data_IF_586869242543
#
_entry.id   IF_586869242543
#
_cell.length_a   1.000
_cell.length_b   1.000
_cell.length_c   1.000
_cell.angle_alpha   90.00
_cell.angle_beta   90.00
_cell.angle_gamma   90.00
#
_symmetry.space_group_name_H-M   'P 1'
#
loop_
_entity.id
_entity.type
_entity.pdbx_description
1 polymer ?
#
# COMPACT_ATOMS: atom_id res chain seq x y z
N UNK A 1 -18.45 22.98 66.82
CA UNK A 1 -17.48 22.43 65.26
C UNK A 1 -18.06 22.81 64.49
N UNK A 2 -17.60 23.61 63.56
CA UNK A 2 -17.78 24.19 62.06
C UNK A 2 -16.82 23.17 61.17
N UNK A 3 -17.93 22.74 60.22
CA UNK A 3 -17.28 22.20 58.84
C UNK A 3 -16.75 23.38 58.02
N UNK A 4 -15.85 23.17 57.25
CA UNK A 4 -15.64 24.09 56.07
C UNK A 4 -16.27 23.64 54.63
N UNK A 5 -17.17 24.60 54.56
CA UNK A 5 -17.97 24.43 52.69
C UNK A 5 -16.47 24.87 51.95
N UNK A 6 -16.60 23.69 50.77
CA UNK A 6 -15.10 23.23 49.97
C UNK A 6 -16.40 24.09 48.46
N UNK A 7 -16.00 25.20 48.34
CA UNK A 7 -15.97 25.51 47.19
C UNK A 7 -15.46 25.46 45.86
N UNK A 8 -16.09 24.70 44.84
CA UNK A 8 -15.56 24.30 43.55
C UNK A 8 -15.45 25.13 42.48
N UNK A 9 -14.64 26.05 42.28
CA UNK A 9 -14.68 26.52 41.20
C UNK A 9 -14.63 26.03 40.10
N UNK A 10 -15.47 25.51 38.94
CA UNK A 10 -15.99 24.77 38.01
C UNK A 10 -15.36 26.04 36.85
N UNK A 11 -13.94 26.05 36.59
CA UNK A 11 -13.72 26.66 35.00
C UNK A 11 -13.78 26.31 34.21
N UNK A 12 -15.03 25.91 33.24
CA UNK A 12 -15.06 25.51 31.97
C UNK A 12 -14.42 26.23 30.62
N UNK A 13 -13.53 25.79 30.37
CA UNK A 13 -12.33 25.94 29.27
C UNK A 13 -12.88 25.48 27.94
N UNK A 14 -13.84 26.11 27.21
CA UNK A 14 -14.14 26.18 25.58
C UNK A 14 -12.95 26.14 24.85
N UNK A 15 -12.42 24.47 24.30
CA UNK A 15 -11.36 24.17 24.10
C UNK A 15 -12.06 24.45 22.26
N UNK A 16 -11.86 25.37 21.71
CA UNK A 16 -12.37 25.69 20.25
C UNK A 16 -12.13 24.42 19.63
N UNK A 17 -13.19 24.55 18.88
CA UNK A 17 -12.65 22.78 17.85
C UNK A 17 -12.51 23.44 16.16
N UNK A 18 -11.77 23.44 16.25
CA UNK A 18 -11.23 24.80 15.02
C UNK A 18 -10.21 23.64 13.85
N UNK A 19 -9.73 22.23 14.90
CA UNK A 19 -7.90 21.96 13.63
C UNK A 19 -8.51 20.69 12.49
N UNK A 20 -9.80 20.29 12.50
CA UNK A 20 -10.43 19.73 11.26
C UNK A 20 -10.22 20.12 9.88
N UNK A 21 -10.20 20.91 9.67
CA UNK A 21 -10.34 21.54 8.32
C UNK A 21 -9.31 22.06 7.45
N UNK A 22 -8.07 22.18 7.93
CA UNK A 22 -6.66 22.55 7.75
C UNK A 22 -6.32 21.60 7.02
N UNK A 23 -5.85 20.37 8.22
CA UNK A 23 -5.48 19.27 7.56
C UNK A 23 -6.16 18.27 6.28
N UNK A 24 -7.24 18.86 6.33
CA UNK A 24 -7.42 18.14 4.93
C UNK A 24 -7.12 19.02 3.93
N UNK A 25 -7.48 20.21 4.10
CA UNK A 25 -7.21 20.64 2.73
C UNK A 25 -5.31 20.48 2.45
N UNK A 26 -4.57 20.25 3.24
CA UNK A 26 -3.62 20.25 3.12
C UNK A 26 -2.90 18.59 2.87
N UNK A 27 -4.07 17.68 3.10
CA UNK A 27 -4.03 16.90 2.52
C UNK A 27 -4.28 16.30 0.68
N UNK A 28 -5.15 17.37 0.18
CA UNK A 28 -6.05 17.34 -0.92
C UNK A 28 -5.13 18.29 -1.81
N UNK A 29 -4.56 18.96 -1.27
CA UNK A 29 -3.29 19.76 -1.73
C UNK A 29 -1.79 18.83 -2.20
N UNK A 30 -1.43 17.89 -1.46
CA UNK A 30 -0.35 16.76 -1.67
C UNK A 30 -1.30 16.15 -2.09
N UNK A 31 -2.10 15.27 -2.74
CA UNK A 31 -2.97 14.36 -3.06
C UNK A 31 -2.72 14.97 -4.67
N UNK A 32 -2.92 15.98 -5.38
CA UNK A 32 -3.28 16.68 -6.31
C UNK A 32 -1.64 16.44 -7.28
N UNK A 33 -1.02 16.63 -6.12
CA UNK A 33 0.37 16.78 -6.89
C UNK A 33 0.92 15.39 -7.13
N UNK A 34 0.74 14.36 -5.93
CA UNK A 34 1.21 13.18 -5.99
C UNK A 34 0.27 12.45 -7.26
N UNK A 35 -1.19 12.82 -7.51
CA UNK A 35 -1.74 12.36 -9.01
C UNK A 35 -1.16 12.39 -10.19
N UNK A 36 -0.81 14.29 -10.44
CA UNK A 36 0.18 14.49 -11.07
C UNK A 36 1.53 13.81 -11.52
N UNK A 37 1.96 13.74 -10.63
CA UNK A 37 2.98 13.39 -10.76
C UNK A 37 3.64 11.27 -11.06
N UNK A 38 2.31 10.90 -10.00
CA UNK A 38 2.50 9.53 -10.45
C UNK A 38 1.34 9.16 -11.97
N UNK A 39 1.03 10.15 -12.47
CA UNK A 39 1.08 9.91 -14.16
C UNK A 39 1.55 10.28 -14.95
N UNK A 40 2.80 10.03 -14.62
CA UNK A 40 4.04 10.67 -15.62
C UNK A 40 5.34 9.53 -14.86
N UNK A 41 5.50 8.50 -15.66
CA UNK A 41 6.51 7.35 -15.31
C UNK A 41 7.96 8.31 -14.88
N UNK A 42 8.29 9.42 -15.53
CA UNK A 42 9.54 9.97 -14.80
C UNK A 42 9.82 10.16 -13.88
N UNK A 43 8.64 10.59 -13.24
CA UNK A 43 8.18 11.48 -11.63
C UNK A 43 7.66 9.91 -10.62
N UNK A 44 7.89 9.01 -11.41
CA UNK A 44 6.69 8.03 -10.93
C UNK A 44 7.09 7.00 -9.51
N UNK A 45 8.15 7.25 -9.61
CA UNK A 45 9.29 6.06 -8.37
C UNK A 45 9.00 7.14 -7.13
N UNK A 46 9.57 8.26 -7.36
CA UNK A 46 9.36 9.31 -6.35
C UNK A 46 8.02 9.97 -5.45
N UNK A 47 7.19 9.81 -6.29
CA UNK A 47 5.89 10.27 -6.02
C UNK A 47 5.47 8.68 -5.51
N UNK A 48 5.66 7.43 -5.96
CA UNK A 48 4.84 6.25 -5.43
C UNK A 48 5.76 6.25 -4.06
N UNK A 49 7.08 6.67 -3.87
CA UNK A 49 8.08 6.02 -2.34
C UNK A 49 7.29 7.11 -1.32
N UNK A 50 7.07 8.21 -1.92
CA UNK A 50 6.25 9.29 -1.13
C UNK A 50 4.74 8.98 -0.47
N UNK A 51 3.93 8.72 -1.44
CA UNK A 51 3.14 7.96 -1.51
C UNK A 51 2.82 6.79 -0.06
N UNK A 52 3.57 5.92 -0.78
CA UNK A 52 4.44 4.44 0.15
C UNK A 52 4.41 5.18 1.90
N UNK A 53 5.12 6.62 2.30
CA UNK A 53 5.69 6.74 3.55
C UNK A 53 4.62 7.38 3.86
N UNK A 54 3.50 8.16 3.17
CA UNK A 54 2.33 9.12 3.38
C UNK A 54 1.48 7.57 4.04
N UNK A 55 1.11 6.78 3.50
CA UNK A 55 -0.17 5.46 3.49
C UNK A 55 0.48 4.50 4.45
N UNK A 56 1.90 4.73 5.26
CA UNK A 56 1.96 4.48 6.69
C UNK A 56 1.62 5.18 7.58
N UNK A 57 0.38 6.08 7.47
CA UNK A 57 -0.06 6.84 8.60
C UNK A 57 -0.73 5.68 9.96
N UNK A 58 -0.53 6.61 10.85
CA UNK A 58 -1.93 5.92 11.92
C UNK A 58 -3.47 5.45 11.45
N UNK A 59 -4.17 4.41 12.08
CA UNK A 59 -5.18 3.99 11.19
C UNK A 59 -6.44 4.88 11.56
N UNK A 60 -6.02 5.64 12.20
CA UNK A 60 -7.57 7.16 11.98
C UNK A 60 -7.16 7.79 10.97
N UNK A 61 -6.22 8.44 10.80
CA UNK A 61 -5.60 8.96 9.70
C UNK A 61 -5.26 8.35 8.54
N UNK A 62 -5.19 7.42 8.07
CA UNK A 62 -5.26 6.25 7.05
C UNK A 62 -6.79 6.46 6.88
N UNK A 63 -7.74 5.87 7.48
CA UNK A 63 -9.32 5.53 7.03
C UNK A 63 -9.82 7.11 6.35
N UNK A 64 -9.18 8.13 7.16
CA UNK A 64 -10.04 9.17 6.78
C UNK A 64 -9.44 9.53 5.06
N UNK A 65 -8.36 9.53 4.75
CA UNK A 65 -7.31 9.70 3.52
C UNK A 65 -7.94 8.40 2.94
N UNK A 66 -8.17 7.38 3.09
CA UNK A 66 -8.46 6.13 2.51
C UNK A 66 -8.65 6.03 1.10
N UNK A 67 -9.68 6.89 0.52
CA UNK A 67 -10.14 6.74 -1.01
C UNK A 67 -9.23 7.42 -1.74
N UNK A 68 -8.83 8.91 -1.07
CA UNK A 68 -7.48 9.08 -2.20
C UNK A 68 -6.42 8.35 -2.01
N UNK A 69 -5.54 7.61 -1.27
CA UNK A 69 -4.58 6.75 -0.67
C UNK A 69 -5.40 5.84 -2.24
N UNK A 70 -6.43 5.10 -2.54
CA UNK A 70 -6.63 4.62 -3.21
C UNK A 70 -7.01 4.92 -4.78
N UNK A 71 -7.44 6.18 -4.79
CA UNK A 71 -7.99 6.95 -6.11
C UNK A 71 -5.91 6.85 -7.18
N UNK A 72 -5.38 7.58 -5.89
CA UNK A 72 -3.26 7.67 -6.24
C UNK A 72 -3.04 6.32 -6.58
N UNK A 73 -3.56 5.53 -6.22
CA UNK A 73 -2.67 3.99 -6.28
C UNK A 73 -3.59 3.48 -7.75
N UNK A 74 -4.54 3.48 -8.02
CA UNK A 74 -4.73 3.38 -9.51
C UNK A 74 -4.82 4.04 -10.41
N UNK A 75 -4.46 5.53 -10.28
CA UNK A 75 -3.99 6.55 -10.83
C UNK A 75 -2.15 6.20 -11.45
N UNK A 76 -1.40 4.93 -10.37
CA UNK A 76 -0.73 4.87 -10.61
C UNK A 76 -0.33 3.04 -11.28
N UNK A 77 -1.54 2.50 -10.75
CA UNK A 77 -1.67 1.32 -12.05
C UNK A 77 -1.50 1.65 -13.03
N UNK A 78 -2.44 2.91 -13.88
CA UNK A 78 -2.95 3.12 -15.12
C UNK A 78 -1.78 3.33 -15.96
N UNK A 79 -1.22 4.17 -15.27
CA UNK A 79 0.81 4.81 -15.62
C UNK A 79 1.44 3.90 -16.33
N UNK A 80 1.60 3.00 -15.12
CA UNK A 80 2.66 1.80 -15.23
C UNK A 80 1.72 0.63 -16.29
N UNK A 81 0.78 0.49 -16.62
CA UNK A 81 -0.11 -0.57 -18.18
C UNK A 81 0.13 0.35 -18.92
N UNK A 82 0.02 2.12 -19.28
CA UNK A 82 -0.03 2.52 -20.46
C UNK A 82 1.76 2.48 -20.65
N UNK A 83 2.76 2.71 -20.08
CA UNK A 83 4.43 2.27 -20.08
C UNK A 83 4.64 0.25 -20.25
N UNK A 84 3.64 -0.02 -20.73
CA UNK A 84 3.58 -1.77 -21.25
C UNK A 84 3.98 -2.35 -19.66
N UNK A 85 4.10 -1.78 -18.82
CA UNK A 85 4.30 -2.61 -17.67
C UNK A 85 3.20 -3.57 -17.25
N UNK A 86 3.47 -5.32 -17.60
CA UNK A 86 2.46 -6.19 -16.99
C UNK A 86 2.96 -6.26 -15.23
N UNK A 87 1.62 -5.87 -14.73
CA UNK A 87 1.31 -5.51 -13.35
C UNK A 87 0.96 -6.82 -12.38
N UNK A 88 1.35 -8.43 -13.12
CA UNK A 88 1.23 -9.40 -12.68
C UNK A 88 2.22 -10.03 -12.23
N UNK A 89 2.00 -11.01 -11.15
CA UNK A 89 2.87 -11.22 -10.17
C UNK A 89 4.27 -12.12 -10.90
N UNK A 90 3.80 -13.30 -11.73
CA UNK A 90 4.47 -14.30 -12.48
C UNK A 90 4.87 -13.45 -13.94
N UNK A 91 4.59 -12.81 -14.08
CA UNK A 91 5.19 -12.10 -15.85
C UNK A 91 6.71 -11.63 -15.37
N UNK A 92 7.60 -12.17 -16.13
CA UNK A 92 9.06 -11.36 -16.57
C UNK A 92 8.72 -10.00 -16.52
N UNK A 93 9.21 -9.09 -16.26
CA UNK A 93 9.65 -7.70 -16.16
C UNK A 93 10.91 -6.94 -16.48
N UNK A 94 11.50 -6.44 -17.33
CA UNK A 94 12.82 -6.33 -17.85
C UNK A 94 13.70 -5.41 -16.77
N UNK A 95 14.67 -5.44 -16.64
CA UNK A 95 15.25 -5.21 -15.17
C UNK A 95 14.99 -3.66 -14.91
N UNK A 96 15.45 -2.82 -15.60
CA UNK A 96 15.11 -1.57 -15.79
C UNK A 96 13.62 -1.20 -15.47
N UNK A 97 12.66 -1.77 -15.25
CA UNK A 97 11.28 -1.53 -14.70
C UNK A 97 11.05 -2.03 -13.85
N UNK A 98 11.81 -2.82 -13.43
CA UNK A 98 11.39 -3.63 -11.62
C UNK A 98 11.50 -2.97 -10.68
N UNK A 99 11.75 -1.52 -11.02
CA UNK A 99 11.65 -0.91 -9.62
C UNK A 99 10.37 -0.27 -9.22
N UNK A 100 9.60 0.13 -11.19
CA UNK A 100 8.40 0.78 -11.00
C UNK A 100 7.30 -0.25 -10.38
N UNK A 101 7.29 -1.84 -10.65
CA UNK A 101 6.78 -2.80 -10.31
C UNK A 101 6.78 -2.75 -9.06
N UNK A 102 7.99 -3.36 -8.95
CA UNK A 102 8.48 -3.55 -6.56
C UNK A 102 7.52 -2.60 -6.34
N UNK A 103 7.50 -1.03 -6.01
CA UNK A 103 7.18 -0.07 -5.58
C UNK A 103 5.40 -0.14 -5.73
N UNK A 104 5.16 -0.44 -6.96
CA UNK A 104 3.24 -0.83 -7.00
C UNK A 104 2.98 -1.86 -6.18
N UNK A 105 4.05 -2.98 -5.86
CA UNK A 105 3.35 -4.19 -5.20
C UNK A 105 3.67 -4.12 -3.78
N UNK A 106 4.60 -3.01 -3.21
CA UNK A 106 4.37 -2.31 -1.73
C UNK A 106 3.10 -1.46 -1.31
N UNK A 107 2.76 -1.04 -2.39
CA UNK A 107 1.53 0.07 -2.63
C UNK A 107 0.61 -0.90 -2.23
N UNK A 108 0.13 -1.86 -2.99
CA UNK A 108 -0.56 -2.97 -2.68
C UNK A 108 -0.64 -3.87 -1.71
N UNK A 109 0.48 -3.70 -0.98
CA UNK A 109 0.78 -4.54 0.57
C UNK A 109 0.29 -3.53 1.62
N UNK A 110 0.66 -2.41 1.30
CA UNK A 110 -0.08 -1.41 2.41
C UNK A 110 -1.84 -1.11 2.41
N UNK A 111 -1.94 -1.14 1.28
CA UNK A 111 -3.72 -1.33 0.84
C UNK A 111 -4.22 -2.66 1.80
N UNK A 112 -3.58 -3.52 1.76
CA UNK A 112 -3.81 -5.01 2.24
C UNK A 112 -4.04 -5.29 3.70
N UNK A 113 -2.74 -4.29 4.24
CA UNK A 113 -2.57 -4.26 5.34
C UNK A 113 -3.84 -3.87 6.28
N UNK A 114 -3.81 -2.40 5.44
CA UNK A 114 -5.16 -1.34 6.17
C UNK A 114 -6.54 -1.82 5.46
N UNK A 115 -6.83 -2.95 5.28
CA UNK A 115 -7.91 -3.44 4.51
C UNK A 115 -9.15 -2.98 5.81
N UNK A 116 -8.97 -3.15 6.34
CA UNK A 116 -10.38 -3.43 7.88
C UNK A 116 -10.71 -2.04 7.63
N UNK A 117 -9.59 -0.76 7.28
CA UNK A 117 -9.67 0.51 7.68
C UNK A 117 -10.63 1.57 5.96
N UNK A 118 -10.44 0.74 5.05
CA UNK A 118 -11.16 1.29 3.76
C UNK A 118 -12.51 0.82 3.91
N UNK A 119 -13.10 1.73 3.52
CA UNK A 119 -14.72 1.67 3.12
C UNK A 119 -14.97 0.80 2.18
N UNK A 120 -15.71 -0.29 2.45
CA UNK A 120 -16.71 -1.59 2.08
C UNK A 120 -16.89 -0.94 0.05
N UNK A 121 -17.21 -0.05 0.18
CA UNK A 121 -17.91 0.38 -1.25
C UNK A 121 -16.67 1.12 -1.92
N UNK A 122 -15.51 1.35 -1.33
CA UNK A 122 -14.03 1.67 -2.67
C UNK A 122 -13.63 0.12 -2.58
N UNK A 123 -13.45 -0.79 -1.87
CA UNK A 123 -13.65 -2.32 -2.02
C UNK A 123 -13.65 -2.53 -2.93
N UNK A 124 -14.59 -1.89 -3.95
CA UNK A 124 -15.23 -2.77 -4.96
C UNK A 124 -14.39 -1.95 -6.34
N UNK A 125 -13.98 -1.29 -6.25
CA UNK A 125 -13.76 -0.46 -7.32
C UNK A 125 -11.88 -0.83 -7.64
N UNK A 126 -11.62 -1.26 -6.73
CA UNK A 126 -10.11 -2.04 -6.73
C UNK A 126 -10.69 -3.70 -6.85
N UNK A 127 -10.69 -4.01 -8.16
CA UNK A 127 -10.23 -5.42 -8.48
C UNK A 127 -9.41 -6.28 -7.14
N UNK A 128 -9.22 -6.17 -5.83
CA UNK A 128 -8.30 -7.36 -5.04
C UNK A 128 -8.63 -8.86 -5.55
N UNK A 129 -8.04 -9.04 -6.49
CA UNK A 129 -7.84 -10.57 -6.39
C UNK A 129 -7.56 -10.99 -4.96
N UNK A 130 -8.34 -11.51 -3.90
CA UNK A 130 -8.09 -12.66 -2.72
C UNK A 130 -7.25 -13.85 -2.78
N UNK A 131 -6.86 -14.37 -4.14
CA UNK A 131 -5.79 -15.62 -4.38
C UNK A 131 -4.37 -15.14 -3.76
N UNK A 132 -3.76 -13.95 -3.93
CA UNK A 132 -2.90 -13.81 -3.60
C UNK A 132 -2.06 -14.05 -1.95
N UNK A 133 -2.45 -15.12 -1.35
CA UNK A 133 -2.00 -15.53 0.01
C UNK A 133 -1.06 -16.23 -0.20
N UNK A 134 -0.09 -16.57 1.05
CA UNK A 134 0.87 -16.75 1.49
C UNK A 134 2.61 -16.63 0.87
N UNK A 135 2.56 -16.74 -0.46
CA UNK A 135 3.54 -16.54 -1.61
C UNK A 135 4.36 -15.42 -1.57
N UNK A 136 4.05 -14.35 -0.38
CA UNK A 136 5.08 -12.72 -0.56
C UNK A 136 5.66 -12.74 0.10
N UNK A 137 6.51 -13.19 1.26
CA UNK A 137 7.63 -13.32 1.93
C UNK A 137 9.00 -14.11 1.37
N UNK A 138 8.65 -15.28 0.74
CA UNK A 138 9.65 -15.74 0.44
C UNK A 138 10.26 -15.41 -0.94
N UNK A 139 9.42 -14.83 -1.47
CA UNK A 139 9.83 -14.55 -3.02
C UNK A 139 10.61 -13.19 -3.29
N UNK A 140 10.22 -12.15 -2.02
CA UNK A 140 10.81 -10.75 -2.05
C UNK A 140 12.33 -10.64 -1.46
N UNK A 141 12.33 -11.68 -0.90
CA UNK A 141 13.94 -11.92 -0.12
C UNK A 141 15.00 -12.70 -1.73
N UNK A 142 14.15 -13.34 -2.52
CA UNK A 142 15.17 -14.00 -3.48
C UNK A 142 15.22 -13.14 -4.69
N UNK A 143 14.00 -12.15 -5.31
CA UNK A 143 14.59 -11.69 -5.98
C UNK A 143 15.23 -10.46 -5.28
N UNK A 144 15.73 -9.79 -4.23
CA UNK A 144 16.69 -9.31 -3.80
C UNK A 144 18.00 -9.64 -3.96
N UNK A 145 18.16 -10.94 -3.30
CA UNK A 145 19.12 -12.02 -3.74
C UNK A 145 19.94 -12.73 -5.06
N UNK A 146 18.78 -12.13 -6.02
CA UNK A 146 19.11 -12.41 -7.22
C UNK A 146 20.15 -10.54 -7.91
N UNK A 147 19.63 -10.05 -7.11
CA UNK A 147 21.29 -8.44 -7.77
C UNK A 147 22.03 -8.72 -7.44
N UNK A 148 22.64 -9.29 -6.26
CA UNK A 148 23.96 -9.53 -6.03
C UNK A 148 24.80 -10.77 -6.54
N UNK A 149 24.08 -11.13 -7.30
CA UNK A 149 25.24 -12.47 -8.01
C UNK A 149 24.77 -12.51 -9.66
N UNK A 150 25.28 -11.65 -10.23
CA UNK A 150 25.49 -11.76 -11.61
C UNK A 150 25.75 -13.12 -12.55
N UNK A 151 24.91 -13.78 -12.22
CA UNK A 151 24.88 -15.13 -12.54
C UNK A 151 23.43 -15.27 -13.89
N UNK A 152 23.68 -16.49 -14.43
CA UNK A 152 22.48 -16.26 -15.20
C UNK A 152 21.67 -17.37 -14.85
N UNK A 153 20.19 -17.23 -14.33
CA UNK A 153 19.28 -17.89 -14.38
C UNK A 153 19.16 -19.22 -14.37
N UNK A 154 19.78 -20.55 -14.73
CA UNK A 154 19.48 -21.28 -15.51
C UNK A 154 18.15 -22.00 -15.17
N UNK A 155 17.43 -22.64 -15.76
CA UNK A 155 15.52 -22.62 -15.58
C UNK A 155 15.58 -24.03 -14.71
N UNK A 156 16.35 -23.98 -13.67
CA UNK A 156 16.74 -25.13 -12.91
C UNK A 156 15.42 -24.84 -12.01
N UNK A 157 15.37 -23.90 -11.08
CA UNK A 157 14.57 -22.92 -9.77
C UNK A 157 13.40 -23.25 -9.87
N UNK A 158 12.16 -23.86 -10.85
CA UNK A 158 11.55 -23.79 -11.07
C UNK A 158 10.76 -24.64 -10.65
N UNK A 159 11.19 -26.04 -9.85
CA UNK A 159 10.66 -26.90 -9.22
C UNK A 159 10.52 -27.84 -7.86
N UNK A 160 10.53 -26.54 -6.92
CA UNK A 160 10.53 -26.46 -5.57
C UNK A 160 9.96 -25.82 -5.02
N UNK A 161 8.30 -25.76 -4.91
CA UNK A 161 7.32 -25.87 -4.47
C UNK A 161 6.34 -26.40 -4.93
N UNK A 162 5.43 -27.97 -4.71
CA UNK A 162 4.02 -28.25 -5.13
C UNK A 162 4.51 -29.53 -3.51
N UNK A 163 3.82 -29.18 -2.68
CA UNK A 163 3.64 -29.87 -1.73
C UNK A 163 1.55 -29.82 -1.80
N UNK A 164 1.47 -30.74 -2.49
CA UNK A 164 0.02 -32.02 -2.51
C UNK A 164 -0.25 -32.34 -3.65
N UNK A 165 0.61 -33.64 -4.04
CA UNK A 165 -0.28 -34.52 -4.86
C UNK A 165 0.39 -36.36 -4.21
N UNK A 166 0.00 -36.48 -3.67
CA UNK A 166 0.08 -37.99 -3.55
C UNK A 166 -0.84 -38.74 -1.88
N UNK A 167 -1.81 -38.87 -2.09
CA UNK A 167 -2.79 -39.64 -1.26
C UNK A 167 -4.07 -40.21 -2.65
N UNK A 168 -3.58 -41.50 -3.04
CA UNK A 168 -4.51 -42.62 -2.92
C UNK A 168 -3.90 -43.70 -4.25
N UNK A 169 -3.12 -44.80 -4.01
CA UNK A 169 -3.16 -45.78 -4.51
C UNK A 169 -2.45 -46.94 -4.15
N UNK A 170 -2.97 -47.77 -3.52
CA UNK A 170 -3.10 -49.26 -3.03
C UNK A 170 -4.00 -49.43 -1.57
N UNK A 171 -4.66 -50.07 -2.28
CA UNK A 171 -5.01 -51.33 -1.86
C UNK A 171 -6.31 -51.95 -2.35
#
# INVERSE_FOLDING_TARGET
MPAPAASSSSSTYHVHNSCTSASNADFYAVARDLERRLSSLRTFLDAAHELLARAKLPCSEFKRCSREIVDLIETGRETLIRAGIKLYRFTSCPPGLLPYKSVYFGLLTVLRHNRHNIEPRIRGTFSFHPTANLCYIATATLLILCETNHRPCSAAAVRAVDPLRNHALGA
#
